data_IF_678687421875
#
_entry.id   IF_678687421875
#
_cell.length_a   1.000
_cell.length_b   1.000
_cell.length_c   1.000
_cell.angle_alpha   90.00
_cell.angle_beta   90.00
_cell.angle_gamma   90.00
#
_symmetry.space_group_name_H-M   'P 1'
#
loop_
_entity.id
_entity.type
_entity.pdbx_description
1 polymer ?
#
# COMPACT_ATOMS: atom_id res chain seq x y z
N UNK A 1 18.93 0.68 -16.70
CA UNK A 1 18.11 0.21 -16.61
C UNK A 1 16.67 1.03 -17.11
N UNK A 2 15.19 0.02 -18.01
CA UNK A 2 14.71 1.30 -17.89
C UNK A 2 13.09 0.77 -16.96
N UNK A 3 12.90 2.29 -16.48
CA UNK A 3 11.92 2.46 -15.12
C UNK A 3 10.68 3.14 -15.52
N UNK A 4 9.85 2.99 -14.73
CA UNK A 4 8.77 4.18 -14.52
C UNK A 4 8.62 5.37 -13.72
N UNK A 5 9.23 6.21 -14.58
CA UNK A 5 9.46 7.78 -13.44
C UNK A 5 7.82 8.63 -13.45
N UNK A 6 8.48 9.35 -12.58
CA UNK A 6 6.97 10.39 -12.28
C UNK A 6 7.99 12.06 -12.44
N UNK A 7 7.33 12.72 -13.56
CA UNK A 7 7.43 13.75 -13.85
C UNK A 7 6.91 15.09 -13.96
N UNK A 8 6.04 14.69 -12.95
CA UNK A 8 4.44 15.84 -13.03
C UNK A 8 2.93 15.37 -12.58
N UNK A 9 2.38 15.94 -12.31
CA UNK A 9 0.95 15.31 -11.95
C UNK A 9 0.33 15.05 -13.79
N UNK A 10 -0.11 13.86 -13.39
CA UNK A 10 -0.64 12.99 -14.83
C UNK A 10 0.71 12.72 -15.91
N UNK A 11 1.78 13.27 -15.83
CA UNK A 11 2.87 12.67 -16.26
C UNK A 11 3.63 11.92 -15.73
N UNK A 12 3.64 10.14 -16.46
CA UNK A 12 4.79 9.86 -15.88
C UNK A 12 5.16 8.84 -17.28
N UNK A 13 6.56 8.16 -17.27
CA UNK A 13 7.34 8.06 -18.34
C UNK A 13 7.83 6.55 -18.02
N UNK A 14 8.81 5.89 -19.46
CA UNK A 14 9.51 5.40 -19.18
C UNK A 14 10.55 5.32 -19.75
N UNK A 15 11.29 5.82 -18.86
CA UNK A 15 13.39 6.43 -19.31
C UNK A 15 14.23 5.19 -19.40
N UNK A 16 14.81 5.82 -19.59
CA UNK A 16 16.69 5.23 -19.20
C UNK A 16 17.07 5.86 -18.08
N UNK A 17 17.05 4.92 -16.98
CA UNK A 17 17.62 5.07 -15.70
C UNK A 17 19.63 4.17 -15.15
N UNK A 18 19.90 4.57 -14.77
CA UNK A 18 21.51 3.94 -14.12
C UNK A 18 20.70 3.01 -13.61
N UNK A 19 21.44 1.12 -13.51
CA UNK A 19 21.27 0.61 -13.00
C UNK A 19 21.43 0.64 -11.21
N UNK A 20 20.21 0.39 -10.36
CA UNK A 20 21.01 0.18 -8.97
C UNK A 20 22.32 -0.67 -8.52
N UNK A 21 22.71 0.15 -7.74
CA UNK A 21 24.26 -0.35 -6.82
C UNK A 21 24.20 -0.63 -5.51
N UNK A 22 24.78 -1.79 -5.10
CA UNK A 22 24.96 -1.88 -3.29
C UNK A 22 25.37 -0.65 -2.64
N UNK A 23 24.81 0.63 -1.83
CA UNK A 23 25.57 1.20 -1.44
C UNK A 23 25.96 0.67 0.34
N UNK A 24 25.03 -0.18 0.83
CA UNK A 24 25.45 -0.32 2.07
C UNK A 24 25.52 -1.88 1.98
N UNK A 25 26.71 -2.91 2.91
CA UNK A 25 26.73 -3.92 3.42
C UNK A 25 25.53 -4.65 3.33
N UNK A 26 24.16 -3.94 3.99
CA UNK A 26 23.03 -4.62 4.24
C UNK A 26 22.08 -4.70 2.02
N UNK A 27 22.45 -4.16 1.86
CA UNK A 27 21.55 -4.23 0.60
C UNK A 27 21.62 -5.40 -0.27
N UNK A 28 20.67 -5.70 -1.26
CA UNK A 28 20.56 -6.70 -2.45
C UNK A 28 19.89 -5.85 -3.77
N UNK A 29 20.16 -6.42 -4.55
CA UNK A 29 19.92 -6.08 -6.09
C UNK A 29 18.77 -6.95 -6.20
N UNK A 30 17.40 -6.66 -6.85
CA UNK A 30 16.69 -7.52 -7.10
C UNK A 30 16.62 -7.16 -8.72
N UNK A 31 16.28 -8.09 -9.64
CA UNK A 31 15.31 -7.93 -10.81
C UNK A 31 14.27 -8.49 -10.71
N UNK A 32 13.31 -7.27 -10.62
CA UNK A 32 12.11 -7.48 -10.74
C UNK A 32 11.63 -8.48 -12.10
N UNK A 33 10.49 -9.47 -11.30
CA UNK A 33 9.39 -10.30 -12.24
C UNK A 33 8.14 -9.72 -12.37
N UNK A 34 7.87 -9.49 -11.17
CA UNK A 34 6.26 -8.92 -11.29
C UNK A 34 6.84 -7.31 -10.16
N UNK A 35 5.10 -7.02 -10.73
CA UNK A 35 5.31 -5.19 -9.98
C UNK A 35 3.59 -4.75 -10.31
N UNK A 36 2.92 -4.76 -8.96
CA UNK A 36 1.54 -4.50 -9.14
C UNK A 36 1.34 -2.69 -9.48
N UNK A 37 0.58 -2.43 -9.88
CA UNK A 37 -0.04 -0.65 -9.52
C UNK A 37 -1.22 -0.53 -8.37
N UNK A 38 -0.78 -0.55 -7.64
CA UNK A 38 -1.74 0.21 -6.43
C UNK A 38 -2.51 1.60 -6.43
N UNK A 39 -3.49 1.38 -5.94
CA UNK A 39 -4.19 3.31 -5.57
C UNK A 39 -3.22 4.34 -4.91
N UNK A 40 -2.66 3.90 -4.31
CA UNK A 40 -1.44 4.84 -3.86
C UNK A 40 -0.45 5.44 -4.97
N UNK A 41 -0.11 4.72 -5.95
CA UNK A 41 0.27 5.05 -6.95
C UNK A 41 -0.46 6.26 -8.21
N UNK A 42 -1.74 5.95 -7.76
CA UNK A 42 -2.81 7.00 -8.73
C UNK A 42 -2.57 8.32 -7.88
N UNK A 43 -2.92 8.48 -6.36
CA UNK A 43 -2.38 9.29 -5.70
C UNK A 43 -1.36 9.85 -6.17
N UNK A 44 0.04 9.21 -6.35
CA UNK A 44 1.57 10.04 -7.23
C UNK A 44 1.00 10.97 -8.62
N UNK A 45 0.24 9.61 -9.13
CA UNK A 45 0.12 10.46 -10.73
C UNK A 45 -0.52 11.52 -11.02
N UNK A 46 -1.74 11.61 -9.86
CA UNK A 46 -2.93 12.72 -9.62
C UNK A 46 -2.46 13.67 -8.76
N UNK A 47 -1.13 13.67 -8.04
CA UNK A 47 -0.45 15.11 -7.47
C UNK A 47 -1.32 15.20 -6.19
N UNK A 48 -1.74 14.21 -5.29
CA UNK A 48 -1.98 14.49 -3.99
C UNK A 48 -1.22 14.07 -3.50
N UNK A 49 -0.38 13.49 -3.19
CA UNK A 49 0.91 13.65 -2.21
C UNK A 49 1.78 14.63 -2.65
N UNK A 50 2.58 15.17 -1.88
CA UNK A 50 3.91 16.08 -1.98
C UNK A 50 4.81 15.57 -1.46
N UNK A 51 5.86 16.42 -2.06
CA UNK A 51 7.13 16.20 -2.10
C UNK A 51 8.02 14.71 -3.16
N UNK A 52 6.67 14.52 -4.12
CA UNK A 52 8.35 14.31 -5.43
C UNK A 52 8.61 14.78 -6.28
N UNK A 53 9.32 14.28 -6.75
CA UNK A 53 10.30 14.79 -8.02
C UNK A 53 10.31 14.16 -8.82
N UNK A 54 10.90 15.14 -10.26
CA UNK A 54 10.89 14.76 -11.42
C UNK A 54 11.80 13.83 -11.31
N UNK A 55 11.61 12.47 -12.21
CA UNK A 55 12.54 11.47 -12.38
C UNK A 55 12.62 10.16 -10.83
N UNK A 56 11.74 10.68 -10.23
CA UNK A 56 11.14 9.65 -8.94
C UNK A 56 10.92 8.45 -9.36
N UNK A 57 11.64 6.82 -9.42
CA UNK A 57 11.11 5.50 -9.70
C UNK A 57 9.65 5.46 -9.28
N UNK A 58 8.69 4.80 -9.44
CA UNK A 58 7.47 4.33 -9.17
C UNK A 58 7.56 3.21 -8.47
N UNK A 59 6.54 2.76 -7.78
CA UNK A 59 5.81 1.18 -7.74
C UNK A 59 6.70 0.74 -6.26
N UNK A 60 5.76 0.12 -5.69
CA UNK A 60 5.88 -0.10 -4.23
C UNK A 60 5.55 -1.64 -3.63
N UNK A 61 4.79 -2.28 -4.81
CA UNK A 61 4.03 -3.63 -4.61
C UNK A 61 4.84 -4.65 -5.79
N UNK A 62 6.78 -5.31 -5.21
CA UNK A 62 7.33 -5.52 -5.75
C UNK A 62 8.02 -7.43 -5.79
N UNK A 63 7.86 -7.98 -6.24
CA UNK A 63 8.54 -8.93 -6.38
C UNK A 63 9.93 -9.46 -7.37
N UNK A 64 10.85 -10.17 -7.16
CA UNK A 64 11.60 -10.47 -7.83
C UNK A 64 12.47 -11.89 -7.84
N UNK A 65 14.06 -11.74 -8.29
CA UNK A 65 14.88 -12.89 -8.16
C UNK A 65 15.78 -11.98 -7.69
N UNK A 66 16.96 -12.20 -6.57
CA UNK A 66 17.69 -11.68 -5.85
C UNK A 66 19.33 -12.17 -6.94
N UNK A 67 19.71 -10.55 -7.57
CA UNK A 67 20.82 -10.79 -8.31
C UNK A 67 22.17 -10.48 -7.66
N UNK A 68 22.26 -9.81 -7.31
CA UNK A 68 23.57 -9.03 -6.31
C UNK A 68 23.16 -8.89 -4.60
N UNK A 69 24.20 -9.05 -3.82
CA UNK A 69 24.26 -9.41 -2.07
C UNK A 69 24.76 -8.34 -1.82
N UNK A 70 25.10 -7.73 -0.62
CA UNK A 70 26.11 -7.22 0.12
C UNK A 70 26.32 -7.87 0.98
N UNK A 71 27.36 -7.53 1.43
CA UNK A 71 28.57 -8.67 2.21
C UNK A 71 27.62 -9.13 3.51
N UNK A 72 26.57 -8.30 4.00
CA UNK A 72 25.58 -8.51 5.37
C UNK A 72 24.54 -8.99 5.26
N UNK A 73 24.21 -8.52 3.50
CA UNK A 73 22.67 -9.29 3.67
C UNK A 73 22.55 -11.08 3.72
N UNK A 74 21.42 -11.41 4.43
CA UNK A 74 20.79 -12.66 4.36
C UNK A 74 20.23 -13.36 3.28
N UNK A 75 20.20 -12.98 2.29
CA UNK A 75 19.62 -13.36 0.85
C UNK A 75 21.13 -13.83 0.25
N UNK A 76 20.43 -14.74 -0.82
CA UNK A 76 21.59 -15.28 -1.87
C UNK A 76 21.01 -14.78 -3.14
N UNK A 77 21.88 -15.07 -4.27
CA UNK A 77 21.60 -14.95 -5.24
C UNK A 77 20.91 -16.22 -5.77
N UNK A 78 19.65 -15.74 -6.86
CA UNK A 78 18.86 -16.65 -7.05
C UNK A 78 17.67 -17.09 -6.58
N UNK A 79 17.47 -16.31 -5.25
CA UNK A 79 16.14 -16.75 -4.27
C UNK A 79 15.13 -15.98 -5.03
N UNK A 80 14.08 -16.19 -5.28
CA UNK A 80 12.55 -15.50 -5.47
C UNK A 80 12.60 -15.07 -4.05
N UNK A 81 12.21 -13.53 -3.72
CA UNK A 81 11.64 -12.48 -2.91
C UNK A 81 10.58 -11.66 -3.30
N UNK A 82 9.47 -11.92 -1.88
CA UNK A 82 8.40 -10.50 -2.55
C UNK A 82 8.95 -9.57 -1.79
N UNK A 83 9.14 -7.81 -1.63
CA UNK A 83 9.78 -6.97 -1.15
C UNK A 83 8.57 -6.14 -0.65
N UNK A 84 8.34 -5.83 0.23
CA UNK A 84 7.45 -5.16 1.44
C UNK A 84 7.66 -3.72 1.27
N UNK A 85 7.38 -2.70 1.03
CA UNK A 85 7.44 -1.59 0.29
C UNK A 85 8.28 -0.55 1.45
N UNK A 86 7.36 -1.03 2.53
CA UNK A 86 8.16 -0.89 3.97
C UNK A 86 10.17 -0.79 4.36
N UNK A 87 10.62 0.10 3.89
CA UNK A 87 12.65 0.07 4.26
C UNK A 87 12.23 0.11 5.93
N UNK A 88 13.10 -0.45 6.66
CA UNK A 88 13.43 -0.56 7.85
C UNK A 88 14.60 -1.21 8.35
N UNK A 89 15.41 -1.04 9.48
CA UNK A 89 16.74 -1.17 9.81
C UNK A 89 16.88 -2.73 10.79
N UNK A 90 15.59 -3.20 11.02
CA UNK A 90 15.51 -4.14 11.85
C UNK A 90 16.29 -4.14 13.90
N UNK A 91 16.71 -2.60 14.06
CA UNK A 91 17.42 -2.64 15.40
C UNK A 91 17.74 -0.96 15.78
N UNK A 92 16.84 -0.73 15.30
CA UNK A 92 15.94 0.75 16.20
C UNK A 92 15.08 0.87 17.28
N UNK A 93 15.00 1.40 18.17
CA UNK A 93 13.96 1.32 19.00
C UNK A 93 12.43 0.47 18.40
N UNK A 94 11.85 1.44 18.18
CA UNK A 94 10.97 1.11 16.81
C UNK A 94 10.60 -0.33 16.24
N UNK A 95 11.79 -0.49 15.45
CA UNK A 95 12.45 -2.06 14.99
C UNK A 95 12.26 -3.07 15.81
N UNK A 96 12.76 -3.06 16.59
CA UNK A 96 13.00 -4.13 18.33
C UNK A 96 11.72 -4.15 18.79
N UNK A 97 10.44 -3.23 18.62
CA UNK A 97 8.85 -3.41 19.02
C UNK A 97 8.49 -4.06 17.75
N UNK A 98 8.96 -4.60 16.52
CA UNK A 98 7.71 -4.45 15.70
C UNK A 98 7.19 -3.99 14.62
N UNK A 99 7.35 -2.59 15.23
CA UNK A 99 6.75 -0.85 14.77
C UNK A 99 7.96 -0.44 13.66
N UNK A 100 8.39 -1.19 12.43
CA UNK A 100 8.84 -1.56 11.17
C UNK A 100 8.51 0.30 10.36
N UNK A 101 7.64 0.78 10.36
CA UNK A 101 6.72 1.58 9.87
C UNK A 101 6.96 3.16 10.03
N UNK A 102 7.75 2.96 11.56
CA UNK A 102 8.05 4.04 12.25
C UNK A 102 9.74 3.87 12.53
N UNK A 103 10.45 3.55 11.31
CA UNK A 103 11.85 3.05 12.03
C UNK A 103 12.66 4.21 11.55
N UNK A 104 13.31 4.99 12.53
CA UNK A 104 14.26 5.91 12.97
C UNK A 104 15.28 6.35 11.62
N UNK A 105 15.97 4.66 11.16
CA UNK A 105 17.02 4.94 9.98
C UNK A 105 16.43 4.70 8.79
N UNK A 106 15.34 4.82 8.29
CA UNK A 106 15.12 4.21 7.21
C UNK A 106 14.91 5.87 6.25
N UNK A 107 14.34 6.79 7.77
CA UNK A 107 14.03 7.65 6.72
C UNK A 107 14.98 9.08 7.32
N UNK A 108 16.33 9.48 6.38
CA UNK A 108 16.83 10.46 6.77
C UNK A 108 16.51 12.07 7.48
N UNK A 109 16.83 12.42 8.37
CA UNK A 109 16.60 13.50 9.24
C UNK A 109 16.29 15.02 8.07
N UNK A 110 17.02 14.70 6.93
CA UNK A 110 16.93 16.21 5.98
C UNK A 110 15.58 15.97 5.21
N UNK A 111 15.00 14.90 5.23
CA UNK A 111 13.41 14.51 4.39
C UNK A 111 12.42 14.25 5.38
N UNK A 112 13.06 14.02 6.89
CA UNK A 112 11.71 13.91 8.18
C UNK A 112 11.21 15.13 8.21
N UNK A 113 12.20 15.95 8.50
CA UNK A 113 11.47 17.52 8.69
C UNK A 113 9.64 17.82 8.63
N UNK A 114 9.56 17.48 7.01
CA UNK A 114 8.60 18.11 6.35
C UNK A 114 7.51 16.61 6.81
N UNK A 115 7.96 15.38 6.86
CA UNK A 115 6.55 14.55 7.61
C UNK A 115 6.66 14.90 9.12
N UNK A 116 7.97 15.53 10.00
CA UNK A 116 7.61 15.95 11.11
C UNK A 116 6.51 17.56 11.43
N UNK A 117 6.65 18.12 10.19
CA UNK A 117 5.85 19.01 10.31
C UNK A 117 4.00 18.75 9.90
N UNK A 118 4.13 18.03 8.99
CA UNK A 118 2.87 17.39 8.25
C UNK A 118 2.02 16.37 9.64
N UNK A 119 2.79 15.82 10.49
CA UNK A 119 1.94 14.57 11.04
C UNK A 119 2.68 14.59 12.42
N UNK A 120 3.72 15.39 12.56
CA UNK A 120 3.62 15.26 14.04
C UNK A 120 4.99 14.46 14.52
N UNK A 121 5.44 13.42 13.28
CA UNK A 121 6.46 12.72 13.99
C UNK A 121 7.30 12.07 12.33
N UNK A 122 8.57 11.48 11.98
CA UNK A 122 9.31 11.41 11.09
C UNK A 122 8.78 10.06 10.69
N UNK A 123 8.00 9.83 9.29
CA UNK A 123 7.25 8.62 8.85
C UNK A 123 8.67 7.49 8.54
N UNK A 124 8.80 6.53 9.07
CA UNK A 124 10.12 5.68 7.76
C UNK A 124 9.83 5.67 6.69
N UNK A 125 10.88 4.71 6.09
CA UNK A 125 11.20 4.92 4.89
C UNK A 125 10.16 3.79 3.82
N UNK A 126 9.88 4.48 2.38
CA UNK A 126 9.02 3.64 1.83
C UNK A 126 9.30 3.37 0.36
N UNK A 127 9.75 2.51 -0.48
CA UNK A 127 10.24 1.92 -1.79
C UNK A 127 9.05 2.76 -2.61
N UNK A 128 9.51 3.44 -3.76
CA UNK A 128 8.82 3.78 -4.78
C UNK A 128 7.54 4.84 -4.37
N UNK A 129 7.90 5.74 -3.54
CA UNK A 129 7.15 6.29 -3.16
C UNK A 129 7.64 8.38 -2.88
N UNK A 130 6.69 8.97 -2.18
CA UNK A 130 7.15 10.41 -1.92
C UNK A 130 8.76 10.68 -1.30
N UNK A 131 9.27 11.59 -1.34
CA UNK A 131 10.02 12.26 -0.46
C UNK A 131 10.08 12.16 1.09
N UNK A 132 8.85 12.36 0.99
CA UNK A 132 8.45 12.17 2.12
C UNK A 132 8.72 11.38 3.37
N UNK A 133 8.49 9.90 2.45
CA UNK A 133 8.85 8.23 2.98
C UNK A 133 10.48 8.35 2.51
N UNK A 134 11.26 9.05 2.45
CA UNK A 134 12.77 8.83 1.89
C UNK A 134 12.59 9.02 0.47
N UNK A 135 12.32 8.96 -0.38
CA UNK A 135 12.19 9.35 -1.70
C UNK A 135 13.45 7.68 -2.53
N UNK A 136 12.88 6.65 -1.80
CA UNK A 136 13.43 5.04 -2.29
C UNK A 136 12.91 5.00 -3.52
N UNK A 137 13.60 4.91 -4.52
CA UNK A 137 13.70 4.51 -5.81
C UNK A 137 12.86 3.07 -5.72
N UNK A 138 11.51 2.81 -6.69
CA UNK A 138 10.45 1.59 -6.55
C UNK A 138 11.13 1.04 -7.45
N UNK A 139 10.09 -0.29 -7.81
CA UNK A 139 10.32 -1.32 -8.81
C UNK A 139 9.53 -1.15 -9.59
N UNK A 140 8.68 -0.19 -9.83
CA UNK A 140 8.37 -0.11 -11.06
C UNK A 140 9.31 -0.26 -12.46
N UNK A 141 10.53 -1.00 -12.31
CA UNK A 141 11.52 -1.07 -12.80
C UNK A 141 12.21 -2.09 -13.35
N UNK A 142 13.77 -2.88 -14.09
CA UNK A 142 13.87 -3.30 -14.51
C UNK A 142 14.33 -4.36 -13.16
N UNK A 143 15.39 -3.39 -12.54
CA UNK A 143 16.03 -3.73 -11.24
C UNK A 143 15.74 -3.03 -10.14
N UNK A 144 15.75 -3.29 -9.07
CA UNK A 144 15.40 -2.82 -7.62
C UNK A 144 16.60 -2.78 -6.41
N UNK A 145 16.91 -1.73 -5.76
CA UNK A 145 18.08 -2.41 -4.75
C UNK A 145 17.28 -1.93 -3.52
N UNK A 146 17.03 -3.07 -2.74
CA UNK A 146 16.66 -2.95 -1.69
C UNK A 146 17.54 -2.90 -0.62
N UNK A 147 17.09 -1.53 0.60
CA UNK A 147 17.82 -1.52 1.32
C UNK A 147 17.75 -2.32 2.88
N UNK A 148 18.48 -2.82 3.50
CA UNK A 148 18.34 -3.89 4.54
C UNK A 148 17.81 -4.62 4.24
N UNK A 149 18.33 -5.88 3.63
CA UNK A 149 17.91 -6.84 2.92
C UNK A 149 17.43 -8.10 3.37
N UNK A 150 17.96 -7.95 4.71
CA UNK A 150 18.08 -9.29 6.07
C UNK A 150 17.00 -8.63 6.55
N UNK A 151 16.09 -7.51 6.87
CA UNK A 151 14.48 -7.33 7.26
C UNK A 151 13.52 -7.31 6.79
N UNK A 152 13.49 -7.22 5.50
CA UNK A 152 11.98 -6.44 4.99
C UNK A 152 11.47 -7.89 3.81
N UNK A 153 12.36 -8.35 3.20
CA UNK A 153 12.23 -9.32 1.64
C UNK A 153 11.70 -10.63 2.47
N UNK A 154 11.19 -11.55 1.88
CA UNK A 154 10.46 -12.15 2.23
C UNK A 154 10.69 -13.36 0.81
N UNK A 155 11.86 -14.57 1.25
CA UNK A 155 12.03 -15.60 0.42
C UNK A 155 10.78 -16.77 -0.24
N UNK A 156 10.45 -16.59 -0.86
CA UNK A 156 9.48 -16.99 -1.76
C UNK A 156 9.78 -18.95 -1.60
N UNK A 157 9.43 -20.25 -1.52
CA UNK A 157 9.23 -21.54 -1.56
C UNK A 157 9.55 -21.65 -3.05
N UNK A 158 10.11 -22.86 -3.56
CA UNK A 158 9.92 -22.97 -5.09
C UNK A 158 8.75 -23.74 -5.33
N UNK A 159 8.12 -23.59 -6.39
CA UNK A 159 6.85 -23.75 -7.38
C UNK A 159 5.69 -22.63 -7.23
N UNK A 160 5.53 -22.02 -5.98
CA UNK A 160 4.60 -20.79 -6.21
C UNK A 160 5.02 -19.59 -7.40
N UNK A 161 3.65 -19.35 -8.08
CA UNK A 161 3.52 -18.97 -9.05
C UNK A 161 3.72 -17.05 -8.36
N UNK A 162 3.83 -16.28 -9.09
CA UNK A 162 4.39 -14.77 -9.04
C UNK A 162 2.97 -14.16 -8.54
N UNK A 163 2.02 -14.58 -9.19
CA UNK A 163 1.12 -14.05 -9.36
C UNK A 163 0.07 -14.44 -7.88
N UNK A 164 0.22 -15.85 -6.86
CA UNK A 164 -0.08 -16.03 -5.84
C UNK A 164 0.12 -15.09 -5.06
N UNK A 165 1.78 -14.62 -5.16
CA UNK A 165 2.54 -14.10 -4.08
C UNK A 165 2.50 -12.61 -4.13
N UNK A 166 2.52 -11.48 -5.16
CA UNK A 166 2.57 -10.80 -5.92
C UNK A 166 1.97 -9.52 -4.28
N UNK A 167 1.04 -10.01 -4.05
CA UNK A 167 -0.03 -8.70 -3.18
C UNK A 167 0.90 -8.95 -2.01
N UNK A 168 1.37 -10.03 -1.29
CA UNK A 168 2.41 -9.81 -0.12
C UNK A 168 2.77 -9.08 0.67
N UNK A 169 3.24 -8.07 -0.85
CA UNK A 169 4.34 -7.19 -0.74
C UNK A 169 3.85 -5.72 0.06
N UNK A 170 2.07 -6.04 0.10
CA UNK A 170 1.77 -4.24 -0.23
C UNK A 170 -0.31 -4.58 0.51
N UNK A 171 -0.92 -4.79 -0.59
CA UNK A 171 -2.58 -4.82 -0.23
C UNK A 171 -2.97 -6.05 0.68
N UNK A 172 -2.43 -7.16 0.61
CA UNK A 172 -2.86 -8.57 1.39
C UNK A 172 -2.69 -8.23 2.64
N UNK A 173 -1.35 -7.58 2.98
CA UNK A 173 -1.07 -7.26 4.31
C UNK A 173 -1.99 -6.09 5.04
N UNK A 174 -2.17 -5.14 3.99
CA UNK A 174 -2.99 -3.59 4.34
C UNK A 174 -4.65 -4.24 4.58
N UNK A 175 -4.85 -4.89 3.85
CA UNK A 175 -6.46 -5.79 4.36
C UNK A 175 -6.44 -6.87 5.38
N UNK A 176 -5.55 -7.23 5.68
CA UNK A 176 -5.25 -7.68 7.07
C UNK A 176 -5.54 -7.03 8.31
N UNK A 177 -4.55 -5.53 7.97
CA UNK A 177 -3.91 -4.90 8.87
C UNK A 177 -5.43 -4.12 9.48
N UNK A 178 -6.38 -4.05 8.02
CA UNK A 178 -7.35 -3.31 8.67
C UNK A 178 -8.63 -4.50 9.17
N UNK A 179 -8.67 -5.53 8.95
CA UNK A 179 -9.60 -6.13 10.08
C UNK A 179 -9.20 -6.69 11.04
N UNK A 180 -7.78 -7.17 11.32
CA UNK A 180 -7.27 -6.87 12.79
C UNK A 180 -7.67 -5.40 13.59
N UNK A 181 -7.01 -4.07 13.24
CA UNK A 181 -7.55 -3.27 13.84
C UNK A 181 -8.97 -2.73 14.17
N UNK A 182 -10.35 -3.60 13.27
CA UNK A 182 -11.61 -3.46 13.41
C UNK A 182 -11.78 -4.52 14.40
N UNK A 183 -10.54 -4.93 15.20
CA UNK A 183 -10.97 -5.64 16.83
C UNK A 183 -11.79 -6.57 16.33
N UNK A 184 -12.54 -7.53 14.89
CA UNK A 184 -13.28 -8.73 14.65
C UNK A 184 -13.16 -9.44 15.75
N UNK A 185 -14.78 -9.64 16.27
CA UNK A 185 -14.87 -10.85 16.68
C UNK A 185 -15.64 -12.38 16.74
N UNK A 186 -15.56 -13.79 16.77
CA UNK A 186 -16.33 -14.10 16.02
C UNK A 186 -17.78 -13.88 16.37
N UNK A 187 -18.97 -13.66 15.25
CA UNK A 187 -19.92 -13.64 15.17
C UNK A 187 -20.81 -12.36 14.90
N UNK A 188 -19.14 -11.07 14.59
CA UNK A 188 -19.46 -10.06 14.05
C UNK A 188 -20.49 -10.04 12.95
N UNK A 189 -20.65 -8.85 12.53
CA UNK A 189 -21.18 -8.35 10.99
C UNK A 189 -20.34 -7.14 11.07
N UNK A 190 -19.92 -7.07 9.99
CA UNK A 190 -18.27 -6.13 9.48
C UNK A 190 -18.79 -5.71 8.14
N UNK A 191 -19.20 -3.97 8.23
CA UNK A 191 -19.54 -3.36 6.83
C UNK A 191 -17.98 -2.93 6.49
N UNK A 192 -17.68 -3.37 5.08
CA UNK A 192 -16.48 -2.82 4.31
C UNK A 192 -16.89 -1.92 3.14
N UNK A 193 -16.02 -0.51 3.03
CA UNK A 193 -16.54 0.15 2.24
C UNK A 193 -15.23 0.32 1.57
N UNK A 194 -15.98 -0.10 0.01
CA UNK A 194 -14.71 0.16 -1.48
C UNK A 194 -14.13 -1.37 -1.49
N UNK A 195 -14.47 -1.95 -2.81
CA UNK A 195 -14.53 -3.01 -2.80
C UNK A 195 -13.01 -3.53 -3.82
N UNK A 196 -12.02 -2.66 -3.60
CA UNK A 196 -10.98 -2.31 -4.67
C UNK A 196 -9.90 -3.64 -4.19
N UNK A 197 -8.72 -3.72 -4.61
CA UNK A 197 -8.23 -4.89 -3.80
C UNK A 197 -7.47 -4.81 -2.18
N UNK A 198 -7.81 -3.80 -1.79
CA UNK A 198 -7.57 -3.94 -0.37
C UNK A 198 -8.89 -4.63 0.68
N UNK A 199 -10.24 -3.51 -0.08
CA UNK A 199 -11.22 -4.06 0.48
C UNK A 199 -11.38 -5.27 -0.13
N UNK A 200 -10.93 -6.02 -0.78
CA UNK A 200 -11.66 -7.75 -1.26
C UNK A 200 -10.48 -8.32 -0.20
N UNK A 201 -9.27 -8.17 -0.09
CA UNK A 201 -8.69 -8.86 0.93
C UNK A 201 -9.17 -8.36 2.60
N UNK A 202 -10.05 -6.85 2.82
CA UNK A 202 -10.08 -6.90 4.16
C UNK A 202 -11.38 -8.05 4.23
N UNK A 203 -12.21 -7.71 3.11
CA UNK A 203 -13.82 -8.56 3.14
C UNK A 203 -13.14 -10.00 3.98
N UNK A 204 -11.97 -10.87 2.58
CA UNK A 204 -11.30 -12.49 3.20
C UNK A 204 -11.02 -12.14 4.50
N UNK A 205 -9.98 -11.07 5.13
CA UNK A 205 -9.57 -11.23 6.42
C UNK A 205 -10.54 -11.22 7.33
N UNK A 206 -11.63 -10.28 7.10
CA UNK A 206 -12.45 -10.39 8.32
C UNK A 206 -13.26 -11.60 8.09
N UNK A 207 -13.67 -12.72 7.81
CA UNK A 207 -14.36 -14.03 7.79
C UNK A 207 -13.34 -14.75 8.30
N UNK A 208 -11.78 -14.63 8.10
CA UNK A 208 -10.64 -15.48 8.32
C UNK A 208 -10.95 -15.17 10.04
N UNK A 209 -10.95 -14.14 10.57
CA UNK A 209 -10.70 -13.57 12.03
C UNK A 209 -12.02 -13.87 12.56
N UNK A 210 -13.45 -14.39 12.07
CA UNK A 210 -14.44 -14.96 12.87
C UNK A 210 -15.68 -14.16 12.10
N UNK A 211 -15.85 -13.37 11.32
CA UNK A 211 -17.17 -12.54 11.37
C UNK A 211 -18.29 -13.54 10.71
N UNK A 212 -19.13 -13.77 11.13
CA UNK A 212 -20.12 -14.06 10.70
C UNK A 212 -20.81 -13.71 9.48
N UNK A 213 -21.03 -12.60 9.41
CA UNK A 213 -21.62 -11.83 8.01
C UNK A 213 -20.25 -10.68 7.95
N UNK A 214 -20.16 -10.25 6.16
CA UNK A 214 -19.36 -8.87 5.84
C UNK A 214 -20.54 -8.65 4.63
N UNK A 215 -20.52 -7.54 5.11
CA UNK A 215 -21.13 -6.67 3.60
C UNK A 215 -20.73 -5.75 3.29
N UNK A 216 -20.24 -5.74 1.82
CA UNK A 216 -19.21 -5.22 1.02
C UNK A 216 -20.11 -4.26 -0.50
N UNK A 217 -19.48 -2.72 0.26
CA UNK A 217 -20.49 -1.83 0.22
C UNK A 217 -19.38 -0.98 -1.55
N UNK A 218 -20.02 -0.81 -2.46
CA UNK A 218 -19.36 -0.63 -3.68
C UNK A 218 -20.13 0.04 -5.03
N UNK A 219 -20.19 0.59 -5.83
CA UNK A 219 -20.76 0.77 -7.05
C UNK A 219 -20.51 -0.12 -8.74
N UNK A 220 -19.24 -0.70 -8.34
CA UNK A 220 -18.82 -1.14 -9.29
C UNK A 220 -18.67 -2.82 -9.25
N UNK A 221 -19.59 -2.97 -10.78
CA UNK A 221 -20.57 -4.35 -10.76
C UNK A 221 -19.54 -5.28 -10.96
N UNK A 222 -18.02 -5.45 -11.28
CA UNK A 222 -17.27 -6.71 -11.09
C UNK A 222 -16.57 -6.41 -9.85
N UNK A 223 -16.47 -5.63 -8.92
CA UNK A 223 -15.83 -5.54 -7.38
C UNK A 223 -16.77 -6.14 -7.01
N UNK A 224 -17.94 -6.16 -7.14
CA UNK A 224 -19.39 -6.31 -6.29
C UNK A 224 -19.65 -8.17 -6.20
N UNK A 225 -19.07 -8.25 -8.23
CA UNK A 225 -19.76 -9.78 -7.74
C UNK A 225 -18.42 -10.69 -7.19
N UNK A 226 -17.05 -10.16 -7.49
CA UNK A 226 -16.05 -10.71 -6.89
C UNK A 226 -16.09 -10.73 -5.04
N UNK A 227 -16.49 -9.39 -4.39
CA UNK A 227 -16.66 -10.02 -2.84
C UNK A 227 -17.84 -10.85 -2.50
N UNK A 228 -18.81 -10.88 -3.67
CA UNK A 228 -19.92 -11.93 -3.31
C UNK A 228 -19.29 -13.84 -3.97
N UNK A 229 -18.40 -13.34 -4.58
CA UNK A 229 -17.75 -14.87 -4.62
C UNK A 229 -17.01 -15.35 -3.88
N UNK A 230 -16.63 -14.24 -2.98
CA UNK A 230 -15.65 -14.68 -1.53
C UNK A 230 -16.65 -14.76 -0.32
N UNK A 231 -18.29 -14.71 -0.47
CA UNK A 231 -19.01 -14.78 0.78
C UNK A 231 -19.68 -13.22 1.15
N UNK A 232 -18.96 -12.26 0.68
CA UNK A 232 -19.75 -10.97 1.19
C UNK A 232 -21.24 -10.92 0.67
N UNK A 233 -22.39 -10.50 1.59
CA UNK A 233 -23.51 -9.81 1.08
C UNK A 233 -22.75 -8.43 0.44
N UNK A 234 -23.77 -8.09 -0.42
CA UNK A 234 -23.06 -6.40 -1.61
C UNK A 234 -24.22 -6.01 -1.74
N UNK A 235 -23.71 -4.51 -1.40
CA UNK A 235 -24.64 -3.26 -1.49
C UNK A 235 -24.28 -2.33 -2.35
N UNK A 236 -24.98 -2.08 -3.83
CA UNK A 236 -24.44 -0.68 -4.69
C UNK A 236 -25.09 0.56 -4.00
N UNK A 237 -23.85 1.78 -3.70
CA UNK A 237 -24.40 2.77 -3.05
C UNK A 237 -24.85 3.59 -3.74
N UNK A 238 -24.64 3.67 -5.07
CA UNK A 238 -25.66 4.57 -6.09
C UNK A 238 -26.98 3.89 -6.30
N UNK A 239 -27.47 2.59 -5.84
CA UNK A 239 -28.83 2.20 -6.07
C UNK A 239 -29.68 2.13 -5.07
N UNK A 240 -29.08 2.03 -3.23
CA UNK A 240 -29.43 1.46 -2.36
C UNK A 240 -28.82 2.90 -1.25
N UNK A 241 -29.68 3.61 -0.75
CA UNK A 241 -29.62 4.33 0.92
C UNK A 241 -28.68 3.20 1.49
N UNK A 242 -27.27 3.16 2.00
CA UNK A 242 -26.48 2.34 2.35
C UNK A 242 -26.66 2.54 4.09
N UNK A 243 -26.96 3.59 4.72
CA UNK A 243 -27.50 3.54 6.05
C UNK A 243 -28.56 2.81 6.34
N UNK A 244 -29.51 3.29 5.58
CA UNK A 244 -31.01 2.47 6.17
C UNK A 244 -30.76 0.72 5.69
N UNK A 245 -29.66 0.50 4.84
CA UNK A 245 -29.87 -0.83 4.67
C UNK A 245 -29.19 -1.31 5.27
N UNK A 246 -28.03 -0.84 6.06
CA UNK A 246 -27.38 -1.36 7.12
C UNK A 246 -28.20 -1.48 8.46
N UNK A 247 -28.98 -0.61 8.72
CA UNK A 247 -29.81 -0.66 10.01
C UNK A 247 -30.72 -1.50 9.65
N UNK A 248 -31.19 -2.17 8.49
CA UNK A 248 -32.16 -2.98 8.20
C UNK A 248 -31.75 -4.40 8.30
N UNK A 249 -30.57 -4.88 7.69
CA UNK A 249 -29.70 -5.88 7.42
C UNK A 249 -29.27 -6.51 8.94
N UNK A 250 -29.13 -5.40 10.19
CA UNK A 250 -28.51 -5.56 11.62
C UNK A 250 -29.82 -5.28 12.74
N UNK A 251 -30.81 -5.54 12.30
CA UNK A 251 -32.09 -4.98 13.41
C UNK A 251 -31.93 -3.94 13.88
N UNK A 252 -31.35 -2.76 13.36
CA UNK A 252 -31.50 -1.60 13.71
C UNK A 252 -30.29 -1.21 14.47
N UNK A 253 -29.41 -1.84 14.70
CA UNK A 253 -28.38 -1.27 15.55
C UNK A 253 -26.74 -1.18 14.57
N UNK A 254 -26.65 -1.57 13.47
CA UNK A 254 -25.99 -1.54 12.46
C UNK A 254 -24.40 -2.86 12.73
N UNK A 255 -23.53 -2.18 11.88
CA UNK A 255 -23.08 -3.46 12.01
C UNK A 255 -21.57 -2.96 13.05
N UNK A 256 -21.09 -4.58 13.44
CA UNK A 256 -20.31 -4.60 14.80
C UNK A 256 -19.02 -4.01 14.77
N UNK A 257 -18.22 -3.94 13.42
CA UNK A 257 -17.17 -3.39 12.86
C UNK A 257 -17.17 -2.54 11.04
N UNK A 258 -16.45 -1.95 11.30
CA UNK A 258 -16.61 -0.66 10.10
C UNK A 258 -15.37 -0.60 9.24
N UNK A 259 -14.68 -0.62 8.34
CA UNK A 259 -13.64 -0.51 7.16
C UNK A 259 -13.81 -0.39 6.34
N UNK A 260 -13.34 1.41 6.27
CA UNK A 260 -13.00 1.81 4.69
C UNK A 260 -11.78 1.98 3.98
N UNK A 261 -11.65 1.11 3.11
CA UNK A 261 -11.00 0.62 1.85
C UNK A 261 -10.97 1.65 0.64
N UNK A 262 -11.64 2.78 0.82
CA UNK A 262 -11.77 3.91 -0.51
C UNK A 262 -10.65 4.50 -0.84
N UNK A 263 -9.78 5.03 0.22
CA UNK A 263 -8.87 6.02 0.28
C UNK A 263 -9.16 7.51 -0.38
N UNK A 264 -8.28 8.17 -1.10
CA UNK A 264 -8.73 9.71 -1.28
C UNK A 264 -9.26 10.04 -2.32
N UNK A 265 -9.56 9.02 -2.74
CA UNK A 265 -10.25 8.98 -4.63
C UNK A 265 -11.76 8.55 -4.07
N UNK A 266 -12.47 8.94 -3.16
CA UNK A 266 -13.87 9.20 -2.95
C UNK A 266 -14.38 9.50 -4.06
N UNK A 267 -15.17 9.11 -4.85
CA UNK A 267 -16.17 9.95 -6.25
C UNK A 267 -17.49 9.90 -5.98
N UNK A 268 -17.32 11.62 -6.36
CA UNK A 268 -18.93 12.40 -5.72
C UNK A 268 -18.74 13.45 -6.67
N UNK A 269 -20.09 14.39 -6.34
CA UNK A 269 -20.39 15.46 -6.94
C UNK A 269 -20.35 16.29 -5.72
N UNK A 270 -19.62 15.98 -4.23
CA UNK A 270 -19.41 16.69 -3.42
C UNK A 270 -18.82 18.06 -3.00
N UNK A 271 -18.82 18.82 -2.28
CA UNK A 271 -18.04 19.98 -2.53
C UNK A 271 -16.74 19.53 -1.48
N UNK A 272 -16.71 18.54 -1.26
CA UNK A 272 -15.20 17.83 -0.63
C UNK A 272 -14.26 17.11 -1.97
N UNK A 273 -15.32 16.97 -2.96
CA UNK A 273 -14.28 16.44 -4.73
C UNK A 273 -13.62 17.48 -4.59
N UNK A 274 -14.43 19.30 -5.21
CA UNK A 274 -13.98 19.97 -5.35
C UNK A 274 -13.14 20.83 -4.52
N UNK A 275 -13.31 20.66 -3.37
CA UNK A 275 -11.94 21.09 -2.11
C UNK A 275 -10.90 20.37 -2.29
N UNK A 276 -10.80 19.17 -2.25
CA UNK A 276 -9.61 17.93 -2.79
C UNK A 276 -9.09 18.27 -4.19
N UNK A 277 -9.79 18.60 -5.22
CA UNK A 277 -9.23 19.19 -6.43
C UNK A 277 -8.78 21.12 -6.52
N UNK A 278 -9.29 21.58 -5.64
CA UNK A 278 -8.14 22.87 -5.59
C UNK A 278 -7.29 22.59 -4.38
N UNK A 279 -7.42 21.82 -3.38
CA UNK A 279 -6.04 21.62 -2.94
C UNK A 279 -4.75 20.68 -3.63
N UNK A 280 -4.78 20.07 -4.20
CA UNK A 280 -4.24 18.94 -5.22
C UNK A 280 -3.67 20.29 -6.26
N UNK A 281 -4.26 20.81 -6.86
CA UNK A 281 -3.80 22.17 -7.74
C UNK A 281 -2.94 23.00 -7.28
N UNK A 282 -3.20 23.68 -5.92
CA UNK A 282 -2.46 24.56 -4.99
C UNK A 282 -1.08 24.32 -4.34
N UNK A 283 -0.79 22.44 -4.78
CA UNK A 283 0.00 21.85 -3.42
C UNK A 283 0.20 21.84 -2.17
N UNK A 284 -1.34 22.11 -1.39
CA UNK A 284 -1.86 22.19 -0.41
C UNK A 284 -2.88 21.02 -0.35
N UNK A 285 -2.14 19.90 -0.86
CA UNK A 285 -2.75 18.61 -0.97
C UNK A 285 -2.26 17.71 0.60
N UNK A 286 -2.58 18.03 1.66
CA UNK A 286 -2.04 17.24 2.91
C UNK A 286 -3.62 17.19 3.15
N UNK A 287 -3.72 15.84 3.55
CA UNK A 287 -4.73 15.09 4.72
C UNK A 287 -4.30 15.48 6.16
N UNK A 288 -4.71 16.92 5.95
CA UNK A 288 -5.46 17.19 7.81
C UNK A 288 -7.09 16.89 7.69
N UNK A 289 -6.92 16.29 8.80
CA UNK A 289 -8.74 15.67 9.21
C UNK A 289 -9.44 17.20 9.18
#
# INVERSE_FOLDING_TARGET
>A
MRALTWHGRHDVRVDTVPDPEIVNPRDAIIKITSAAICGSDLHLYDGYIPTMRAGDILGHENMGEVVEVGAKSTLKVGQKVVIPFTVSCGTCFFCSKQQFSACDNSNPATTSDMSETLYGYPMGGALGYAHLTGGYAGGQAEYLRVPYSDVGPVVIPDGIDDDKVLFLSDILPTGWMAAENAEIEPGDTVAVWGCGPVGLFSVQSAFLMGAERVIAIDHFPGRLALAKRFGAEVLNFKETDIYSALLDMTGGIGPDAVIDAVGLEAHGLSIDNIIDQVKASTFLGTDRP
#
